data_IF_393884054645
#
_entry.id   IF_393884054645
#
_cell.length_a   1.000
_cell.length_b   1.000
_cell.length_c   1.000
_cell.angle_alpha   90.00
_cell.angle_beta   90.00
_cell.angle_gamma   90.00
#
_symmetry.space_group_name_H-M   'P 1'
#
loop_
_entity.id
_entity.type
_entity.pdbx_description
1 polymer ?
#
# COMPACT_ATOMS: atom_id res chain seq x y z
N UNK A 1 -39.52 22.73 -8.94
CA UNK A 1 -39.80 23.52 -9.64
C UNK A 1 -41.27 23.36 -10.51
N UNK A 2 -41.54 22.35 -11.44
CA UNK A 2 -42.53 21.88 -12.65
C UNK A 2 -44.02 22.33 -11.64
N UNK A 3 -44.08 21.95 -10.49
CA UNK A 3 -45.39 21.97 -9.68
C UNK A 3 -45.71 23.09 -9.60
N UNK A 4 -44.73 24.37 -9.39
CA UNK A 4 -45.03 25.86 -9.43
C UNK A 4 -45.52 26.29 -10.71
N UNK A 5 -44.77 25.66 -11.88
CA UNK A 5 -45.09 26.10 -13.43
C UNK A 5 -46.50 25.51 -13.76
N UNK A 6 -46.61 24.20 -13.26
CA UNK A 6 -48.20 24.26 -13.61
C UNK A 6 -49.42 24.46 -12.53
N UNK A 7 -48.87 24.32 -11.96
CA UNK A 7 -50.22 25.81 -11.53
C UNK A 7 -49.97 26.96 -11.85
N UNK A 8 -49.00 27.63 -11.96
CA UNK A 8 -49.48 28.97 -12.88
C UNK A 8 -50.25 29.04 -14.11
N UNK A 9 -49.50 27.84 -14.62
CA UNK A 9 -50.30 27.71 -16.03
C UNK A 9 -52.08 26.82 -15.41
N UNK A 10 -52.30 26.45 -14.68
CA UNK A 10 -53.78 26.12 -14.21
C UNK A 10 -54.39 27.44 -13.64
N UNK A 11 -53.85 28.43 -13.20
CA UNK A 11 -54.12 29.65 -12.79
C UNK A 11 -54.90 30.68 -13.35
N UNK A 12 -54.02 30.23 -15.06
CA UNK A 12 -53.77 31.40 -16.27
C UNK A 12 -55.16 30.67 -16.88
N UNK A 13 -54.99 29.75 -17.37
CA UNK A 13 -55.94 28.81 -17.47
C UNK A 13 -57.53 28.85 -16.94
N UNK A 14 -58.03 28.71 -15.46
CA UNK A 14 -59.00 28.95 -14.71
C UNK A 14 -59.69 30.47 -15.39
N UNK A 15 -58.56 31.46 -15.13
CA UNK A 15 -59.22 32.80 -15.13
C UNK A 15 -59.26 32.75 -16.92
N UNK A 16 -58.77 32.16 -17.71
CA UNK A 16 -59.30 32.47 -19.33
C UNK A 16 -60.41 31.88 -19.58
N UNK A 17 -60.96 30.74 -18.61
CA UNK A 17 -62.16 29.70 -18.93
C UNK A 17 -63.21 30.46 -18.15
N UNK A 18 -63.13 31.13 -16.92
CA UNK A 18 -63.90 31.78 -16.40
C UNK A 18 -64.13 33.02 -17.23
N UNK A 19 -63.70 33.24 -18.19
CA UNK A 19 -64.08 35.02 -19.07
C UNK A 19 -64.91 34.17 -20.53
N UNK A 20 -64.25 33.39 -20.74
CA UNK A 20 -64.72 32.53 -21.55
C UNK A 20 -66.29 31.99 -21.60
N UNK A 21 -66.86 31.31 -20.14
CA UNK A 21 -68.10 30.54 -19.64
C UNK A 21 -68.93 32.02 -20.05
N UNK A 22 -68.93 33.23 -18.90
CA UNK A 22 -69.28 33.96 -19.11
C UNK A 22 -69.43 34.63 -20.41
N UNK A 23 -68.81 34.78 -21.31
CA UNK A 23 -69.13 34.89 -22.99
C UNK A 23 -69.99 33.96 -23.43
N UNK A 24 -69.63 32.79 -23.20
CA UNK A 24 -70.97 31.56 -23.81
C UNK A 24 -72.47 32.05 -23.55
N UNK A 25 -72.27 32.23 -21.79
CA UNK A 25 -73.55 32.70 -21.46
C UNK A 25 -74.32 33.78 -22.21
N UNK A 26 -73.23 34.93 -22.54
CA UNK A 26 -74.45 35.87 -23.34
C UNK A 26 -73.83 35.94 -25.02
N UNK A 27 -73.29 34.82 -25.82
CA UNK A 27 -74.11 34.43 -26.64
C UNK A 27 -74.56 33.49 -26.91
N UNK A 28 -74.94 32.64 -26.15
CA UNK A 28 -76.32 31.89 -26.19
C UNK A 28 -78.07 32.83 -25.82
N UNK A 29 -77.55 33.78 -25.14
CA UNK A 29 -78.38 35.06 -24.67
C UNK A 29 -78.48 36.60 -25.27
N UNK A 30 -77.80 36.24 -26.36
CA UNK A 30 -77.54 37.59 -26.69
C UNK A 30 -78.75 38.87 -26.82
N UNK A 31 -79.69 38.49 -27.45
CA UNK A 31 -81.02 39.40 -27.57
C UNK A 31 -81.08 39.85 -26.39
N UNK A 32 -81.27 39.57 -25.25
CA UNK A 32 -81.33 39.53 -23.66
C UNK A 32 -80.61 40.67 -23.20
N UNK A 33 -79.50 40.12 -23.50
CA UNK A 33 -78.05 41.09 -23.18
C UNK A 33 -77.80 42.48 -23.94
N UNK A 34 -78.28 41.81 -24.95
CA UNK A 34 -78.29 44.20 -25.67
C UNK A 34 -79.51 44.79 -25.46
N UNK A 35 -80.95 44.00 -25.17
CA UNK A 35 -82.14 44.77 -24.89
C UNK A 35 -81.61 45.36 -23.11
N UNK A 36 -80.86 44.62 -22.73
CA UNK A 36 -80.76 45.09 -21.15
C UNK A 36 -79.95 46.14 -21.49
N UNK A 37 -78.62 46.16 -21.69
CA UNK A 37 -77.56 47.02 -22.72
C UNK A 37 -78.12 48.55 -22.83
N UNK A 38 -79.21 48.55 -23.76
CA UNK A 38 -79.33 49.62 -24.41
C UNK A 38 -80.67 49.72 -23.35
N UNK A 39 -81.11 49.29 -22.43
CA UNK A 39 -82.18 49.67 -21.59
C UNK A 39 -81.55 50.75 -20.39
N UNK A 40 -80.10 50.70 -20.39
CA UNK A 40 -79.61 50.79 -19.20
C UNK A 40 -78.67 52.45 -19.05
N UNK A 41 -78.72 53.51 -18.30
CA UNK A 41 -78.17 54.54 -18.66
C UNK A 41 -76.91 54.85 -18.98
N UNK A 42 -75.98 53.93 -18.17
CA UNK A 42 -74.57 53.74 -17.50
C UNK A 42 -73.78 52.84 -17.91
N UNK A 43 -72.59 52.63 -18.39
CA UNK A 43 -72.15 51.11 -18.05
C UNK A 43 -71.50 50.44 -16.93
N UNK A 44 -72.01 51.23 -15.72
CA UNK A 44 -71.94 50.97 -14.40
C UNK A 44 -73.38 49.72 -14.26
N UNK A 45 -74.48 50.61 -14.42
CA UNK A 45 -75.88 50.31 -14.23
C UNK A 45 -75.55 48.86 -15.29
N UNK A 46 -75.31 48.99 -16.19
CA UNK A 46 -75.37 47.68 -17.77
C UNK A 46 -74.95 46.96 -16.88
N UNK A 47 -73.05 46.99 -16.04
CA UNK A 47 -72.67 45.91 -15.82
C UNK A 47 -73.08 45.15 -14.26
N UNK A 48 -73.60 45.88 -13.72
CA UNK A 48 -74.61 45.48 -12.42
C UNK A 48 -75.96 44.38 -13.21
N UNK A 49 -76.83 45.19 -13.82
CA UNK A 49 -77.73 44.55 -14.63
C UNK A 49 -77.46 42.87 -14.48
N UNK A 50 -76.20 42.87 -16.01
CA UNK A 50 -75.80 41.58 -16.40
C UNK A 50 -75.23 40.50 -15.20
N UNK A 51 -74.76 41.14 -14.07
CA UNK A 51 -74.23 40.76 -13.00
C UNK A 51 -75.41 39.81 -11.87
N UNK A 52 -76.59 40.84 -12.08
CA UNK A 52 -77.86 40.23 -11.51
C UNK A 52 -78.30 39.67 -12.21
N UNK A 53 -78.84 39.56 -13.34
CA UNK A 53 -79.67 38.83 -14.34
C UNK A 53 -78.86 37.60 -14.92
N UNK A 54 -77.72 37.63 -15.04
CA UNK A 54 -77.30 36.15 -15.31
C UNK A 54 -76.34 35.29 -14.68
N UNK A 55 -76.19 35.76 -13.08
CA UNK A 55 -75.23 35.56 -12.24
C UNK A 55 -73.82 35.08 -12.63
N UNK A 56 -73.19 36.43 -13.43
CA UNK A 56 -72.05 36.55 -13.71
C UNK A 56 -71.32 37.82 -12.48
N UNK A 57 -69.78 37.46 -12.42
CA UNK A 57 -68.64 37.75 -11.96
C UNK A 57 -68.60 39.24 -12.72
N UNK A 58 -68.30 40.49 -12.01
CA UNK A 58 -67.48 41.49 -12.10
C UNK A 58 -66.68 41.47 -13.78
N UNK A 59 -65.12 40.35 -13.38
CA UNK A 59 -64.83 40.04 -14.52
C UNK A 59 -65.47 39.79 -15.98
N UNK A 60 -66.33 39.22 -15.65
CA UNK A 60 -66.95 38.85 -17.13
C UNK A 60 -68.04 39.74 -17.30
N UNK A 61 -68.48 40.41 -16.48
CA UNK A 61 -69.51 41.48 -17.20
C UNK A 61 -68.94 42.64 -17.97
N UNK A 62 -67.53 43.19 -17.63
CA UNK A 62 -66.86 43.62 -18.13
C UNK A 62 -66.42 43.42 -19.60
N UNK A 63 -65.63 41.76 -19.40
CA UNK A 63 -65.19 41.10 -20.43
C UNK A 63 -66.66 41.19 -21.81
N UNK A 64 -67.86 41.25 -21.83
CA UNK A 64 -68.80 41.21 -22.25
C UNK A 64 -69.51 42.49 -23.06
N UNK A 65 -69.06 43.57 -21.81
CA UNK A 65 -69.04 44.85 -22.43
C UNK A 65 -67.82 45.09 -23.33
N UNK A 66 -66.91 44.66 -23.17
CA UNK A 66 -65.66 44.65 -23.96
C UNK A 66 -65.76 44.16 -25.33
N UNK A 67 -67.01 43.73 -25.47
CA UNK A 67 -67.37 42.50 -26.82
C UNK A 67 -67.31 43.50 -28.09
N UNK A 68 -66.60 43.72 -29.24
CA UNK A 68 -66.93 44.15 -30.84
C UNK A 68 -67.99 42.98 -31.57
N UNK A 69 -68.87 43.60 -32.19
CA UNK A 69 -69.88 43.31 -33.20
C UNK A 69 -69.04 42.30 -33.84
N UNK A 70 -67.85 42.59 -34.28
CA UNK A 70 -67.64 41.46 -35.10
C UNK A 70 -67.20 39.98 -34.77
N UNK A 71 -67.12 39.89 -33.48
CA UNK A 71 -67.72 38.93 -32.62
C UNK A 71 -68.51 37.66 -32.99
N UNK A 72 -69.91 38.52 -33.13
CA UNK A 72 -70.79 37.99 -33.59
C UNK A 72 -71.10 37.17 -34.52
N UNK A 73 -70.42 37.36 -35.43
CA UNK A 73 -70.33 36.56 -36.72
C UNK A 73 -70.00 34.83 -35.97
N UNK A 74 -70.81 33.76 -36.80
CA UNK A 74 -71.07 32.51 -36.26
C UNK A 74 -69.93 31.72 -36.46
N UNK A 75 -68.48 32.45 -37.53
CA UNK A 75 -67.33 32.06 -37.25
C UNK A 75 -66.79 32.43 -35.96
N UNK A 76 -66.89 33.07 -35.41
CA UNK A 76 -66.39 33.38 -34.37
C UNK A 76 -67.02 32.94 -33.10
N UNK A 77 -68.40 33.19 -33.12
CA UNK A 77 -68.65 31.99 -32.05
C UNK A 77 -68.21 30.39 -32.07
N UNK A 78 -67.87 30.04 -33.36
CA UNK A 78 -67.08 28.52 -33.31
C UNK A 78 -65.72 28.86 -32.75
N UNK A 79 -65.01 29.81 -32.86
CA UNK A 79 -63.60 29.68 -32.48
C UNK A 79 -64.07 30.10 -30.98
N UNK A 80 -64.70 31.04 -30.30
CA UNK A 80 -64.89 31.11 -29.03
C UNK A 80 -65.44 29.61 -28.19
N UNK A 81 -66.33 28.80 -28.84
CA UNK A 81 -66.90 27.37 -28.52
C UNK A 81 -65.69 26.06 -28.90
N UNK A 82 -64.75 26.76 -29.51
CA UNK A 82 -63.49 25.86 -30.06
C UNK A 82 -62.43 25.89 -28.44
N UNK A 83 -62.33 27.61 -28.47
CA UNK A 83 -61.15 28.06 -27.60
C UNK A 83 -61.66 27.59 -26.03
N UNK A 84 -63.07 27.29 -25.45
CA UNK A 84 -63.42 27.09 -24.32
C UNK A 84 -63.46 25.95 -24.12
N UNK A 85 -63.60 24.84 -25.30
CA UNK A 85 -63.33 23.41 -25.05
C UNK A 85 -62.06 22.62 -24.98
N UNK A 86 -60.94 23.94 -25.45
CA UNK A 86 -59.43 23.74 -25.51
C UNK A 86 -59.40 23.73 -24.51
N UNK A 87 -59.23 25.28 -23.38
CA UNK A 87 -59.16 25.61 -22.33
C UNK A 87 -59.31 24.31 -21.08
N UNK A 88 -60.81 23.77 -21.05
CA UNK A 88 -61.41 23.02 -20.15
C UNK A 88 -60.59 21.83 -20.47
N UNK A 89 -60.46 21.07 -21.72
CA UNK A 89 -59.15 19.81 -21.57
C UNK A 89 -58.23 20.31 -20.91
N UNK A 90 -57.42 21.45 -21.35
CA UNK A 90 -56.10 22.05 -20.76
C UNK A 90 -56.61 22.22 -18.78
N UNK A 91 -57.23 22.94 -18.32
CA UNK A 91 -57.11 22.56 -16.93
C UNK A 91 -57.03 20.94 -16.80
N UNK A 92 -58.13 19.90 -17.07
CA UNK A 92 -58.10 18.63 -16.81
C UNK A 92 -57.26 18.01 -17.08
N UNK A 93 -56.48 18.32 -17.81
CA UNK A 93 -54.73 17.58 -17.90
C UNK A 93 -53.84 17.74 -16.42
N UNK A 94 -53.73 19.57 -16.75
CA UNK A 94 -53.12 20.45 -15.63
C UNK A 94 -53.94 20.12 -14.26
N UNK A 95 -54.79 19.79 -14.09
CA UNK A 95 -55.30 19.00 -13.11
C UNK A 95 -55.07 17.90 -12.46
N UNK A 96 -54.93 17.05 -13.66
CA UNK A 96 -54.89 15.43 -13.45
C UNK A 96 -53.26 15.48 -13.01
N UNK A 97 -52.32 16.10 -13.76
CA UNK A 97 -50.83 16.38 -13.33
C UNK A 97 -50.24 16.61 -12.15
N UNK A 98 -51.30 17.86 -11.45
CA UNK A 98 -51.00 17.87 -10.32
C UNK A 98 -51.52 17.20 -9.11
N UNK A 99 -52.34 16.26 -9.24
CA UNK A 99 -53.21 15.57 -8.55
C UNK A 99 -52.47 14.34 -8.72
N UNK A 100 -51.75 13.81 -9.19
CA UNK A 100 -51.09 12.46 -9.46
C UNK A 100 -49.39 12.24 -9.61
N UNK A 101 -48.24 12.32 -8.42
CA UNK A 101 -47.07 12.14 -8.75
C UNK A 101 -46.78 11.20 -9.98
N UNK A 102 -46.56 10.35 -9.89
CA UNK A 102 -46.81 9.56 -11.20
C UNK A 102 -46.77 10.44 -12.48
N UNK A 103 -47.78 10.88 -12.82
CA UNK A 103 -48.02 11.91 -13.90
C UNK A 103 -47.18 13.31 -13.87
N UNK A 104 -46.98 13.67 -12.63
CA UNK A 104 -45.70 14.72 -12.54
C UNK A 104 -44.02 14.34 -13.07
N UNK A 105 -44.18 12.93 -12.18
CA UNK A 105 -42.33 12.48 -12.92
C UNK A 105 -42.60 12.04 -14.38
N UNK A 106 -43.90 11.28 -14.57
CA UNK A 106 -43.59 11.13 -16.50
C UNK A 106 -43.39 12.42 -17.13
N UNK A 107 -44.14 13.50 -16.55
CA UNK A 107 -43.80 14.51 -17.54
C UNK A 107 -42.42 15.03 -16.85
N UNK A 108 -41.42 14.92 -15.91
CA UNK A 108 -39.92 15.77 -15.70
C UNK A 108 -39.54 14.70 -16.51
N UNK A 109 -39.64 13.22 -16.74
CA UNK A 109 -39.17 12.56 -17.41
C UNK A 109 -39.16 12.97 -19.22
N UNK A 110 -40.49 13.19 -19.82
CA UNK A 110 -40.01 13.46 -20.53
C UNK A 110 -39.73 14.72 -21.03
N UNK A 111 -39.29 15.78 -20.09
CA UNK A 111 -38.91 17.01 -20.46
C UNK A 111 -37.15 16.99 -20.78
N UNK A 112 -37.13 16.06 -19.55
CA UNK A 112 -35.71 15.56 -19.43
C UNK A 112 -34.91 15.11 -20.42
N UNK A 113 -35.39 14.17 -21.30
CA UNK A 113 -35.12 12.85 -22.38
C UNK A 113 -35.35 14.08 -23.74
N UNK A 114 -35.95 15.45 -23.71
CA UNK A 114 -36.41 16.52 -24.93
C UNK A 114 -34.98 17.15 -24.50
N UNK A 115 -34.79 17.43 -22.97
CA UNK A 115 -33.53 18.28 -23.26
C UNK A 115 -32.22 17.65 -23.32
N UNK A 116 -31.80 16.20 -23.12
CA UNK A 116 -31.05 15.11 -23.39
C UNK A 116 -31.00 15.40 -25.41
N UNK A 117 -32.26 15.59 -25.70
CA UNK A 117 -32.23 15.26 -27.11
C UNK A 117 -31.84 16.23 -27.82
N UNK A 118 -31.57 17.54 -27.05
CA UNK A 118 -31.60 18.70 -27.72
C UNK A 118 -29.81 19.20 -27.61
N UNK A 119 -29.34 18.45 -26.19
CA UNK A 119 -28.20 19.09 -25.60
C UNK A 119 -26.85 17.84 -25.53
N UNK A 120 -27.80 16.58 -25.78
CA UNK A 120 -26.58 15.64 -26.38
C UNK A 120 -24.87 15.79 -26.99
N UNK A 121 -24.03 15.87 -26.29
CA UNK A 121 -22.86 16.09 -26.58
C UNK A 121 -22.41 14.36 -25.79
N UNK A 122 -21.29 14.03 -26.93
CA UNK A 122 -20.42 12.46 -26.88
C UNK A 122 -19.24 12.76 -25.56
N UNK A 123 -19.43 12.37 -24.61
CA UNK A 123 -18.50 12.26 -23.56
C UNK A 123 -17.26 12.35 -23.97
N UNK A 124 -15.97 13.18 -23.92
CA UNK A 124 -14.64 13.55 -24.77
C UNK A 124 -13.21 12.75 -23.40
N UNK A 125 -14.21 12.79 -22.50
CA UNK A 125 -13.17 11.50 -21.59
C UNK A 125 -13.16 10.46 -21.47
N UNK A 126 -12.58 9.18 -21.65
CA UNK A 126 -12.72 8.02 -21.67
C UNK A 126 -12.57 7.37 -19.88
N UNK A 127 -12.74 5.97 -19.41
CA UNK A 127 -12.99 5.60 -18.40
C UNK A 127 -11.72 4.84 -18.56
N UNK A 128 -10.20 5.26 -17.63
CA UNK A 128 -8.81 3.96 -17.47
C UNK A 128 -9.44 3.38 -16.37
N UNK A 129 -9.32 2.47 -16.53
CA UNK A 129 -10.01 1.33 -15.91
C UNK A 129 -8.30 1.81 -14.93
N UNK A 130 -8.07 1.98 -13.75
CA UNK A 130 -6.89 1.71 -13.12
C UNK A 130 -6.89 0.71 -12.16
N UNK A 131 -6.18 -0.14 -12.36
CA UNK A 131 -5.66 -1.29 -11.48
C UNK A 131 -5.58 -1.25 -9.94
N UNK A 132 -5.36 0.03 -9.65
CA UNK A 132 -5.22 0.17 -7.95
C UNK A 132 -6.60 0.22 -7.29
N UNK A 133 -6.55 -0.70 -6.72
CA UNK A 133 -7.30 -1.37 -5.63
C UNK A 133 -7.75 0.44 -5.18
N UNK A 134 -9.18 0.64 -4.52
CA UNK A 134 -9.45 1.99 -3.79
C UNK A 134 -8.30 1.50 -2.29
N UNK A 135 -7.74 2.08 -1.93
CA UNK A 135 -7.11 2.25 -0.78
C UNK A 135 -8.16 2.76 0.59
N UNK A 136 -8.27 2.06 1.47
CA UNK A 136 -9.64 2.24 2.82
C UNK A 136 -8.90 3.50 3.03
N UNK A 137 -8.89 4.84 2.74
CA UNK A 137 -9.00 6.00 3.75
C UNK A 137 -9.10 5.93 5.27
N UNK A 138 -10.00 4.49 6.25
CA UNK A 138 -10.60 4.22 7.73
C UNK A 138 -8.70 3.46 8.01
N UNK A 139 -7.40 3.50 7.03
CA UNK A 139 -6.84 2.87 8.27
C UNK A 139 -5.58 4.22 8.60
N UNK A 140 -5.79 5.41 8.38
CA UNK A 140 -5.03 6.68 8.37
C UNK A 140 -5.63 7.15 10.08
N UNK A 141 -5.74 6.49 11.19
CA UNK A 141 -5.94 6.66 12.15
C UNK A 141 -5.32 5.68 13.12
N UNK A 142 -4.30 4.99 12.90
CA UNK A 142 -3.46 4.22 13.60
C UNK A 142 -2.32 4.98 14.32
N UNK A 143 -2.59 5.46 15.42
CA UNK A 143 -1.57 5.60 16.04
C UNK A 143 0.00 5.04 16.23
N UNK A 144 0.75 6.39 15.48
CA UNK A 144 2.08 5.47 15.16
C UNK A 144 2.94 5.35 16.29
N UNK A 145 3.06 4.37 17.02
CA UNK A 145 4.25 4.29 18.37
C UNK A 145 5.58 3.39 17.66
N UNK A 146 6.21 3.53 18.46
CA UNK A 146 8.13 3.32 18.35
C UNK A 146 7.67 2.17 18.95
N UNK A 147 8.30 1.02 18.24
CA UNK A 147 8.38 -0.63 18.43
C UNK A 147 9.70 -1.09 18.21
N UNK A 148 9.81 -2.11 19.03
CA UNK A 148 11.15 -3.26 19.16
C UNK A 148 10.62 -4.05 18.32
N UNK A 149 11.16 -4.29 17.04
CA UNK A 149 10.88 -5.85 16.38
C UNK A 149 11.56 -7.25 16.94
N UNK A 150 11.87 -8.03 17.61
CA UNK A 150 13.05 -8.91 17.48
C UNK A 150 12.57 -10.48 17.32
N UNK A 151 13.64 -10.84 16.31
CA UNK A 151 13.46 -12.29 15.68
C UNK A 151 14.56 -13.05 16.07
N UNK A 152 14.14 -14.62 16.77
CA UNK A 152 14.60 -14.95 17.54
C UNK A 152 14.76 -16.45 16.72
N UNK A 153 15.75 -16.95 17.60
CA UNK A 153 15.98 -18.48 16.82
C UNK A 153 14.51 -19.68 16.50
N UNK A 154 14.84 -20.01 15.60
CA UNK A 154 13.68 -20.87 15.24
C UNK A 154 11.88 -20.83 14.33
N UNK A 155 12.33 -19.52 14.12
CA UNK A 155 11.44 -18.41 13.26
C UNK A 155 10.63 -17.85 14.24
N UNK A 156 10.84 -17.43 15.23
CA UNK A 156 10.32 -17.32 16.78
C UNK A 156 10.13 -15.38 16.04
N UNK A 157 9.20 -14.23 16.66
CA UNK A 157 9.05 -13.04 16.45
C UNK A 157 8.16 -12.53 17.57
N UNK A 158 8.85 -11.65 17.90
CA UNK A 158 8.21 -10.62 19.29
C UNK A 158 8.08 -9.29 18.84
N UNK A 159 7.13 -8.28 19.32
CA UNK A 159 6.68 -6.63 18.89
C UNK A 159 6.48 -6.49 20.33
N UNK A 160 7.46 -5.57 20.26
CA UNK A 160 7.29 -4.66 22.15
C UNK A 160 7.30 -2.97 21.84
N UNK A 161 6.43 -2.79 22.43
CA UNK A 161 6.95 -1.09 22.61
C UNK A 161 8.34 -0.51 23.06
N UNK A 162 8.94 0.02 22.42
CA UNK A 162 10.94 -0.01 22.79
C UNK A 162 10.91 0.70 24.14
N UNK A 163 9.88 1.25 25.03
CA UNK A 163 9.75 1.62 26.08
C UNK A 163 9.98 0.26 27.05
N UNK A 164 9.75 -0.85 26.84
CA UNK A 164 9.39 -2.04 27.33
C UNK A 164 10.47 -3.19 27.13
N UNK A 165 11.21 -2.75 25.90
CA UNK A 165 12.08 -4.02 25.60
C UNK A 165 13.33 -3.97 26.20
N UNK A 166 13.81 -5.02 26.49
CA UNK A 166 14.63 -5.42 27.34
C UNK A 166 15.43 -7.34 26.49
N UNK A 167 16.91 -7.04 26.21
CA UNK A 167 17.35 -7.81 26.33
C UNK A 167 17.62 -8.90 27.01
N UNK A 168 17.69 -8.71 28.10
CA UNK A 168 18.04 -9.40 28.72
C UNK A 168 16.84 -10.72 29.67
N UNK A 169 15.31 -10.30 29.24
CA UNK A 169 14.40 -10.46 29.53
C UNK A 169 13.53 -11.29 28.52
N UNK A 170 14.41 -11.25 27.64
CA UNK A 170 13.90 -12.23 26.07
C UNK A 170 15.54 -13.30 25.85
N UNK A 171 16.32 -13.12 26.69
CA UNK A 171 17.41 -14.21 26.53
C UNK A 171 17.43 -16.09 26.26
N UNK A 172 15.95 -16.08 27.16
CA UNK A 172 15.54 -17.55 26.68
C UNK A 172 15.26 -17.72 25.45
N UNK A 173 14.92 -16.72 24.83
CA UNK A 173 14.30 -17.59 23.22
C UNK A 173 15.59 -16.82 22.27
N UNK A 174 16.94 -16.66 22.81
CA UNK A 174 17.68 -16.28 21.94
C UNK A 174 17.38 -15.28 20.74
N UNK A 175 17.72 -13.71 21.13
CA UNK A 175 17.33 -13.02 20.28
C UNK A 175 18.58 -13.06 18.96
N UNK A 176 18.00 -12.98 17.89
CA UNK A 176 19.22 -13.00 16.40
C UNK A 176 19.03 -11.31 15.92
N UNK A 177 18.08 -11.39 15.45
CA UNK A 177 17.83 -9.85 15.14
C UNK A 177 17.07 -9.16 15.88
N UNK A 178 17.29 -7.72 16.20
CA UNK A 178 16.80 -6.54 16.56
C UNK A 178 16.70 -5.55 15.88
N UNK A 179 15.18 -4.44 15.82
CA UNK A 179 15.22 -3.39 15.05
C UNK A 179 14.42 -2.63 15.45
N UNK A 180 14.39 -1.48 15.86
CA UNK A 180 13.35 -0.48 16.09
C UNK A 180 13.09 0.43 14.92
N UNK A 181 11.83 0.32 14.91
CA UNK A 181 10.71 0.73 13.89
C UNK A 181 9.58 1.15 14.69
N UNK A 182 8.37 1.92 13.46
CA UNK A 182 7.41 2.16 14.25
C UNK A 182 5.97 1.31 13.45
N UNK A 183 4.84 1.55 14.72
CA UNK A 183 4.18 0.70 13.96
C UNK A 183 3.47 0.40 12.56
N UNK A 184 3.65 1.52 11.99
CA UNK A 184 3.06 1.62 10.30
C UNK A 184 4.08 1.40 9.40
N UNK A 185 5.48 1.48 9.86
CA UNK A 185 6.39 0.95 9.04
C UNK A 185 6.95 -0.55 8.56
N UNK A 186 7.14 -1.07 7.65
CA UNK A 186 6.77 -2.68 7.24
C UNK A 186 8.38 -2.78 7.47
N UNK A 187 9.08 -4.03 8.06
CA UNK A 187 10.09 -4.83 8.60
C UNK A 187 10.42 -5.89 6.90
N UNK A 188 11.40 -5.55 6.74
CA UNK A 188 12.53 -6.40 5.50
C UNK A 188 13.22 -7.66 6.30
N UNK A 189 12.97 -8.83 5.67
CA UNK A 189 13.77 -10.11 6.37
C UNK A 189 14.07 -10.85 5.17
N UNK A 190 14.90 -11.02 4.85
CA UNK A 190 16.17 -11.30 4.17
C UNK A 190 16.66 -13.10 4.25
N UNK A 191 16.11 -13.93 3.65
CA UNK A 191 16.44 -15.89 3.96
C UNK A 191 17.27 -15.93 3.12
N UNK A 192 18.35 -17.12 3.41
CA UNK A 192 19.29 -17.96 3.00
C UNK A 192 19.15 -18.28 1.62
N UNK A 193 17.81 -18.49 0.91
CA UNK A 193 17.72 -19.13 0.31
C UNK A 193 17.20 -17.97 -1.07
N UNK A 194 17.26 -16.96 -0.33
CA UNK A 194 17.53 -15.92 -1.39
C UNK A 194 16.06 -15.20 -1.41
N UNK A 195 15.26 -15.72 -0.61
CA UNK A 195 13.80 -14.48 -0.89
C UNK A 195 13.89 -13.22 0.07
N UNK A 196 13.18 -12.16 -0.26
CA UNK A 196 12.74 -11.02 0.49
C UNK A 196 11.42 -11.47 1.14
N UNK A 197 10.97 -11.16 2.51
CA UNK A 197 9.78 -11.41 2.84
C UNK A 197 9.36 -9.88 3.85
N UNK A 198 8.20 -9.71 3.26
CA UNK A 198 7.89 -8.28 3.76
C UNK A 198 6.66 -8.44 4.70
N UNK A 199 6.75 -7.87 6.02
CA UNK A 199 5.74 -7.70 6.75
C UNK A 199 5.10 -6.52 7.42
N UNK A 200 4.10 -5.97 7.93
CA UNK A 200 4.09 -4.55 8.03
C UNK A 200 4.26 -4.49 10.05
N UNK A 201 4.79 -3.63 10.70
CA UNK A 201 5.53 -4.04 12.00
C UNK A 201 3.84 -4.32 13.05
N UNK A 202 2.69 -3.87 12.60
CA UNK A 202 1.81 -3.59 13.33
C UNK A 202 0.89 -5.12 12.89
N UNK A 203 1.15 -6.30 12.07
CA UNK A 203 0.51 -7.17 11.52
C UNK A 203 1.41 -8.14 12.91
N UNK A 204 2.51 -7.57 13.15
CA UNK A 204 2.95 -8.89 14.03
C UNK A 204 2.57 -8.82 15.24
N UNK A 205 2.25 -9.60 16.04
CA UNK A 205 1.33 -9.38 17.62
C UNK A 205 1.92 -9.00 18.20
N UNK A 206 1.80 -8.32 19.60
CA UNK A 206 2.35 -7.84 20.52
C UNK A 206 2.74 -8.87 21.45
N UNK A 207 3.79 -8.49 22.22
CA UNK A 207 3.52 -9.80 23.08
C UNK A 207 4.93 -9.31 24.49
N UNK A 208 4.67 -9.36 25.36
CA UNK A 208 5.14 -9.43 26.97
C UNK A 208 6.56 -10.40 26.97
N UNK A 209 7.91 -10.00 27.81
CA UNK A 209 8.72 -10.95 27.72
C UNK A 209 8.48 -12.21 28.45
N UNK A 210 7.44 -12.04 29.56
CA UNK A 210 6.72 -13.48 29.73
C UNK A 210 5.71 -14.18 28.71
N UNK A 211 5.31 -13.73 27.71
CA UNK A 211 4.43 -14.58 26.94
C UNK A 211 5.24 -14.65 25.59
N UNK A 212 5.06 -16.58 25.33
CA UNK A 212 5.27 -17.41 24.35
C UNK A 212 5.83 -16.22 23.08
N UNK A 213 6.35 -16.51 22.55
CA UNK A 213 6.64 -15.48 21.30
C UNK A 213 5.92 -16.02 20.11
N UNK A 214 5.49 -15.23 18.64
CA UNK A 214 4.83 -16.01 18.08
C UNK A 214 5.72 -16.31 16.72
N UNK A 215 4.87 -17.32 16.33
CA UNK A 215 5.29 -18.10 15.09
C UNK A 215 5.66 -17.20 13.96
N UNK A 216 6.61 -16.21 13.22
CA UNK A 216 6.64 -15.86 12.24
C UNK A 216 6.23 -16.66 10.93
N UNK A 217 6.62 -18.10 10.53
CA UNK A 217 5.87 -18.91 9.93
C UNK A 217 4.36 -18.76 9.45
N UNK A 218 3.96 -18.45 10.37
CA UNK A 218 2.33 -18.66 9.98
C UNK A 218 2.08 -17.41 9.70
N UNK A 219 2.66 -16.37 10.12
CA UNK A 219 2.29 -14.97 9.56
C UNK A 219 3.05 -14.50 7.68
N UNK A 220 4.18 -15.46 7.40
CA UNK A 220 4.58 -14.78 6.15
C UNK A 220 5.08 -16.51 5.21
N UNK A 221 5.04 -16.78 3.98
CA UNK A 221 4.82 -17.48 3.62
C UNK A 221 6.45 -18.29 3.46
N UNK A 222 7.08 -18.81 3.98
CA UNK A 222 8.36 -19.30 4.14
C UNK A 222 8.41 -21.03 3.39
N UNK A 223 9.30 -21.29 2.86
CA UNK A 223 10.21 -22.26 2.26
C UNK A 223 10.37 -23.58 3.22
N UNK A 224 9.79 -24.73 2.82
CA UNK A 224 10.94 -26.05 3.54
C UNK A 224 12.54 -25.55 3.85
N UNK A 225 12.93 -25.52 5.04
CA UNK A 225 14.27 -25.38 5.40
C UNK A 225 14.69 -23.49 5.52
N UNK A 226 13.67 -22.74 5.01
CA UNK A 226 14.51 -21.66 5.05
C UNK A 226 14.35 -20.69 5.99
N UNK A 227 15.39 -20.36 6.23
CA UNK A 227 15.86 -19.45 7.67
C UNK A 227 16.22 -17.71 7.20
N UNK A 228 16.61 -17.53 8.41
CA UNK A 228 16.24 -15.02 8.25
C UNK A 228 18.15 -15.03 8.13
N UNK A 229 18.44 -14.46 7.53
CA UNK A 229 19.79 -14.25 7.42
C UNK A 229 19.39 -12.52 7.55
N UNK A 230 19.16 -11.41 6.90
CA UNK A 230 19.12 -9.93 7.71
C UNK A 230 17.43 -9.67 8.11
N UNK A 231 17.68 -8.56 9.06
CA UNK A 231 16.02 -8.01 8.99
C UNK A 231 16.40 -6.47 8.94
N UNK A 232 15.87 -5.85 8.24
CA UNK A 232 15.91 -4.48 8.09
C UNK A 232 14.85 -3.35 8.23
N UNK A 233 14.35 -2.12 8.56
CA UNK A 233 13.45 -1.14 8.18
C UNK A 233 13.03 -1.11 6.60
N UNK A 234 11.75 -0.73 6.27
CA UNK A 234 11.41 -0.07 4.97
C UNK A 234 11.94 1.10 4.44
N UNK A 235 13.27 1.36 4.96
CA UNK A 235 13.94 2.38 4.49
C UNK A 235 14.65 1.95 2.66
N UNK A 236 14.44 3.01 1.92
CA UNK A 236 14.79 3.03 0.73
C UNK A 236 16.19 3.90 0.15
N UNK A 237 16.73 4.10 1.48
CA UNK A 237 18.22 4.31 0.97
C UNK A 237 19.59 3.75 1.20
N UNK A 238 20.52 4.03 0.33
CA UNK A 238 21.48 2.94 0.27
C UNK A 238 21.25 1.90 -0.65
N UNK A 239 22.53 1.10 -0.37
CA UNK A 239 22.65 -0.02 -1.70
C UNK A 239 22.30 -1.36 -0.07
N UNK A 240 22.09 -2.72 -0.16
CA UNK A 240 22.21 -3.75 0.14
C UNK A 240 23.60 -4.76 -0.94
N UNK A 241 24.62 -5.22 -0.03
CA UNK A 241 25.38 -6.17 0.22
C UNK A 241 24.54 -7.62 0.64
N UNK A 242 24.88 -8.40 -0.75
CA UNK A 242 24.03 -9.74 -0.29
C UNK A 242 25.42 -10.91 -0.41
N UNK A 243 26.14 -11.71 0.10
CA UNK A 243 26.98 -12.17 0.12
C UNK A 243 26.69 -14.41 -0.33
N UNK A 244 27.24 -14.39 -1.10
CA UNK A 244 26.44 -15.85 -1.32
C UNK A 244 27.34 -17.17 -0.98
N UNK A 245 27.47 -17.96 -1.38
CA UNK A 245 28.21 -19.12 -0.65
C UNK A 245 29.03 -19.73 -1.86
N UNK A 246 28.88 -19.67 -2.98
CA UNK A 246 30.12 -19.64 -3.94
C UNK A 246 31.01 -18.53 -4.53
N UNK A 247 30.77 -17.90 -3.56
CA UNK A 247 31.69 -16.33 -3.79
C UNK A 247 31.11 -15.05 -4.32
N UNK A 248 30.40 -15.42 -4.68
CA UNK A 248 29.66 -13.89 -5.64
C UNK A 248 29.16 -13.03 -4.42
N UNK A 249 29.23 -11.79 -4.66
CA UNK A 249 28.86 -10.64 -3.94
C UNK A 249 27.61 -9.94 -4.90
N UNK A 250 26.72 -9.62 -3.88
CA UNK A 250 25.78 -8.65 -5.33
C UNK A 250 25.38 -7.51 -4.59
N UNK A 251 25.70 -6.03 -5.34
CA UNK A 251 25.11 -5.02 -4.74
C UNK A 251 23.79 -4.67 -5.08
N UNK A 252 22.79 -4.01 -4.60
CA UNK A 252 21.56 -4.04 -4.93
C UNK A 252 20.73 -2.64 -4.11
N UNK A 253 20.76 -1.39 -4.94
CA UNK A 253 20.16 0.00 -4.35
C UNK A 253 18.94 -0.57 -3.60
N UNK A 254 18.75 -0.32 -2.07
CA UNK A 254 17.30 -0.39 -1.39
C UNK A 254 15.83 -0.01 -2.19
N UNK A 255 15.89 0.81 -2.91
CA UNK A 255 14.39 1.27 -3.66
C UNK A 255 14.57 0.39 -4.48
N UNK A 256 15.05 -1.20 -4.56
CA UNK A 256 15.00 -2.06 -5.59
C UNK A 256 13.32 -3.30 -4.82
N UNK A 257 13.65 -2.81 -3.46
CA UNK A 257 13.02 -4.00 -2.63
C UNK A 257 11.72 -3.03 -2.21
N UNK A 258 11.21 -2.06 -2.44
CA UNK A 258 10.09 -1.57 -2.44
C UNK A 258 9.28 -2.09 -2.99
N UNK A 259 8.41 -3.11 -2.38
CA UNK A 259 7.63 -4.35 -3.05
C UNK A 259 6.37 -4.69 -1.86
N UNK A 260 4.98 -4.54 -2.59
CA UNK A 260 4.10 -4.57 -1.72
C UNK A 260 3.62 -5.85 -1.35
N UNK A 261 3.83 -7.32 -2.51
CA UNK A 261 4.14 -8.60 -1.96
C UNK A 261 4.61 -9.21 -1.19
N UNK A 262 4.15 -10.01 -0.12
CA UNK A 262 4.83 -10.62 1.02
C UNK A 262 5.74 -11.50 1.07
N UNK A 263 6.31 -12.08 -0.17
CA UNK A 263 7.22 -12.82 -1.08
C UNK A 263 7.77 -12.64 -2.14
N UNK A 264 9.11 -11.95 -2.15
CA UNK A 264 9.43 -11.79 -3.39
C UNK A 264 11.28 -12.13 -3.64
N UNK A 265 11.31 -12.75 -5.11
CA UNK A 265 12.56 -12.93 -5.04
C UNK A 265 13.68 -12.04 -4.75
N UNK A 266 14.84 -12.21 -3.94
CA UNK A 266 15.96 -10.94 -3.95
C UNK A 266 16.73 -11.10 -4.69
N UNK A 267 17.30 -12.43 -4.87
CA UNK A 267 18.60 -13.00 -5.03
C UNK A 267 18.12 -13.89 -6.02
N UNK A 268 18.95 -14.07 -7.20
CA UNK A 268 19.04 -15.45 -8.06
C UNK A 268 20.32 -16.34 -7.71
N UNK A 269 19.83 -17.80 -7.20
CA UNK A 269 20.46 -18.56 -7.07
C UNK A 269 20.76 -19.42 -7.68
N UNK A 270 22.42 -20.01 -7.80
CA UNK A 270 22.35 -21.63 -8.35
C UNK A 270 22.28 -22.74 -7.68
N UNK A 271 21.65 -24.03 -7.88
CA UNK A 271 21.74 -25.33 -7.27
C UNK A 271 22.52 -25.42 -5.95
N UNK A 272 21.86 -25.66 -4.82
CA UNK A 272 22.83 -25.93 -3.76
C UNK A 272 23.92 -23.82 -3.00
N UNK A 273 23.35 -22.70 -3.81
CA UNK A 273 23.98 -22.13 -3.19
C UNK A 273 23.08 -21.34 -2.25
N UNK A 274 23.75 -20.20 -1.56
CA UNK A 274 23.44 -19.80 -0.09
C UNK A 274 23.26 -18.43 0.01
N UNK A 275 22.53 -17.56 0.84
CA UNK A 275 22.87 -16.69 1.34
C UNK A 275 23.39 -16.72 2.60
N UNK A 276 24.45 -15.80 2.97
CA UNK A 276 25.48 -16.19 4.27
C UNK A 276 25.40 -14.92 5.10
N UNK A 277 24.85 -13.65 4.31
CA UNK A 277 24.87 -12.64 5.33
C UNK A 277 24.16 -11.90 3.96
N UNK A 278 23.71 -10.52 4.61
CA UNK A 278 22.92 -9.10 3.58
C UNK A 278 23.41 -7.87 5.05
N UNK A 279 23.96 -6.72 4.28
CA UNK A 279 24.25 -5.91 5.01
C UNK A 279 23.69 -4.57 4.10
N UNK A 280 23.44 -3.55 5.12
CA UNK A 280 23.72 -2.24 4.37
C UNK A 280 24.84 -1.61 4.08
N UNK A 281 25.47 -1.11 3.00
CA UNK A 281 26.19 -0.20 2.79
C UNK A 281 26.90 0.83 4.08
N UNK A 282 27.89 0.60 4.45
CA UNK A 282 28.52 1.29 5.44
C UNK A 282 29.94 1.27 5.74
N UNK A 283 30.88 0.61 4.65
CA UNK A 283 32.28 0.60 4.88
C UNK A 283 32.90 0.50 3.46
N UNK A 284 33.72 1.10 3.22
CA UNK A 284 34.43 1.40 1.93
C UNK A 284 35.19 -0.18 1.85
N UNK A 285 35.40 -1.33 2.20
CA UNK A 285 35.91 -2.30 2.27
C UNK A 285 35.14 -3.75 2.86
N UNK A 286 34.93 -5.10 1.81
CA UNK A 286 34.53 -5.82 2.06
C UNK A 286 35.42 -7.32 2.00
N UNK A 287 35.54 -7.92 3.46
CA UNK A 287 36.21 -9.66 3.76
C UNK A 287 35.93 -10.32 3.65
N UNK A 288 35.95 -11.57 2.64
CA UNK A 288 35.81 -12.91 2.38
C UNK A 288 36.43 -13.68 3.09
N UNK A 289 36.36 -14.51 3.83
CA UNK A 289 36.67 -15.60 4.23
C UNK A 289 36.20 -17.04 3.88
N UNK A 290 36.98 -17.86 3.41
CA UNK A 290 36.80 -19.06 2.88
C UNK A 290 36.76 -20.37 3.72
N UNK A 291 36.22 -21.60 3.38
CA UNK A 291 36.46 -22.88 4.87
C UNK A 291 37.83 -23.02 4.85
N UNK A 292 38.60 -22.91 3.35
CA UNK A 292 39.94 -23.68 3.53
C UNK A 292 41.00 -22.81 3.90
N UNK A 293 40.54 -21.34 4.13
CA UNK A 293 41.32 -20.30 5.19
C UNK A 293 42.07 -19.75 4.08
N UNK A 294 40.91 -19.13 2.93
CA UNK A 294 41.65 -18.32 2.25
C UNK A 294 40.64 -17.22 2.36
N UNK A 295 41.36 -15.68 2.41
CA UNK A 295 40.99 -13.99 2.59
C UNK A 295 41.09 -13.57 1.00
N UNK A 296 39.85 -12.55 1.25
CA UNK A 296 40.18 -11.68 -0.29
C UNK A 296 39.64 -10.51 0.56
N UNK A 297 40.38 -9.64 0.68
CA UNK A 297 39.71 -7.84 0.97
C UNK A 297 39.31 -6.87 -0.48
N UNK A 298 38.40 -6.84 -0.53
CA UNK A 298 38.18 -5.41 -1.91
C UNK A 298 37.61 -4.32 -1.34
N UNK A 299 37.73 -3.55 -2.36
CA UNK A 299 36.38 -1.88 -2.13
C UNK A 299 34.87 -2.12 -2.26
N UNK A 300 34.37 -1.83 -1.71
CA UNK A 300 32.70 -2.11 -1.59
C UNK A 300 32.36 -1.85 -3.18
N UNK A 301 32.99 -0.35 -3.58
CA UNK A 301 32.70 -0.08 -5.10
C UNK A 301 32.98 -0.68 -6.10
N UNK A 302 33.61 -2.05 -6.76
CA UNK A 302 34.06 -2.95 -7.55
C UNK A 302 33.10 -3.86 -7.71
N UNK A 303 32.12 -3.78 -6.90
CA UNK A 303 30.77 -4.32 -7.14
C UNK A 303 29.96 -4.03 -8.11
N UNK A 304 29.17 -3.64 -9.01
CA UNK A 304 28.34 -2.71 -9.25
C UNK A 304 27.27 -2.97 -9.10
N UNK A 305 26.36 -2.18 -8.80
CA UNK A 305 24.74 -1.85 -8.68
C UNK A 305 23.99 -2.96 -9.93
N UNK A 306 23.18 -3.99 -8.94
CA UNK A 306 22.75 -4.52 -10.26
C UNK A 306 21.39 -5.08 -9.29
N UNK A 307 20.26 -4.53 -10.23
CA UNK A 307 18.41 -5.37 -10.49
C UNK A 307 18.51 -6.18 -9.41
N UNK A 308 17.43 -6.94 -8.87
CA UNK A 308 17.13 -7.42 -7.99
C UNK A 308 16.97 -9.02 -8.49
N UNK A 309 16.86 -9.57 -9.64
CA UNK A 309 16.57 -10.77 -9.75
C UNK A 309 18.08 -11.45 -10.49
N UNK A 310 19.35 -10.46 -10.40
CA UNK A 310 20.51 -10.90 -10.23
C UNK A 310 21.04 -11.86 -9.80
N UNK A 311 22.15 -12.55 -9.70
CA UNK A 311 23.01 -13.88 -8.86
C UNK A 311 23.77 -12.88 -8.80
N UNK A 312 24.43 -11.45 -8.71
CA UNK A 312 25.91 -10.65 -8.41
C UNK A 312 27.02 -11.35 -8.87
N UNK A 313 27.98 -10.84 -9.05
CA UNK A 313 29.45 -10.82 -9.37
C UNK A 313 30.44 -11.25 -8.99
N UNK A 314 30.93 -12.19 -9.26
CA UNK A 314 32.25 -13.03 -8.71
C UNK A 314 32.89 -12.43 -8.48
N UNK A 315 33.39 -12.46 -6.40
CA UNK A 315 34.50 -11.69 -6.13
C UNK A 315 35.55 -12.38 -4.97
N UNK A 316 35.51 -13.79 -5.07
CA UNK A 316 36.49 -14.63 -5.01
C UNK A 316 36.22 -16.45 -5.72
N UNK A 317 37.57 -16.62 -6.15
CA UNK A 317 37.80 -17.68 -7.04
C UNK A 317 38.05 -18.98 -5.71
N UNK A 318 36.83 -19.58 -5.40
CA UNK A 318 37.03 -20.69 -4.72
C UNK A 318 37.39 -21.83 -5.44
N UNK A 319 38.66 -22.81 -4.63
CA UNK A 319 38.93 -24.24 -5.62
C UNK A 319 37.65 -25.50 -5.13
N UNK A 320 37.60 -26.19 -5.60
CA UNK A 320 36.94 -27.40 -5.70
C UNK A 320 36.99 -27.64 -4.69
N UNK A 321 35.02 -27.98 -3.83
CA UNK A 321 34.99 -28.12 -2.25
C UNK A 321 34.86 -27.14 -1.31
N UNK A 322 35.68 -25.60 -1.58
CA UNK A 322 35.53 -24.88 -0.77
C UNK A 322 34.17 -24.07 -0.88
N UNK A 323 34.00 -23.17 -0.02
CA UNK A 323 33.20 -21.94 0.53
C UNK A 323 33.65 -21.14 0.93
N UNK A 324 32.41 -20.04 1.17
CA UNK A 324 32.62 -18.89 1.80
C UNK A 324 32.19 -19.51 2.83
N UNK A 325 32.64 -19.01 4.16
CA UNK A 325 31.64 -19.26 5.65
C UNK A 325 31.99 -17.87 6.47
N UNK A 326 32.64 -16.57 5.51
CA UNK A 326 32.36 -15.48 6.64
C UNK A 326 32.49 -14.26 5.55
N UNK A 327 31.56 -13.43 5.40
CA UNK A 327 31.55 -12.13 4.69
C UNK A 327 30.75 -10.91 5.28
N UNK A 328 31.73 -9.95 5.18
CA UNK A 328 31.74 -8.82 5.86
C UNK A 328 31.94 -7.48 5.79
N UNK A 329 31.18 -6.77 5.83
CA UNK A 329 32.13 -5.56 5.33
C UNK A 329 32.56 -4.66 6.72
N UNK A 330 33.73 -3.98 6.67
CA UNK A 330 34.86 -4.11 8.00
C UNK A 330 35.21 -2.75 7.95
N UNK A 331 35.35 -2.20 9.15
CA UNK A 331 36.20 -0.67 9.32
C UNK A 331 37.39 -1.05 9.26
N UNK A 332 38.28 0.26 9.63
CA UNK A 332 39.42 0.37 9.56
C UNK A 332 40.31 -0.70 10.67
N UNK A 333 39.48 -0.46 11.61
CA UNK A 333 40.68 -1.05 12.74
C UNK A 333 39.67 -2.18 13.36
N UNK A 334 40.75 -2.97 14.28
CA UNK A 334 40.10 -4.29 14.77
C UNK A 334 40.56 -5.85 14.31
N UNK A 335 40.21 -6.39 15.08
CA UNK A 335 40.98 -7.99 14.65
C UNK A 335 40.03 -9.20 14.47
N UNK A 336 40.33 -9.53 13.45
CA UNK A 336 39.81 -11.10 12.66
C UNK A 336 40.00 -12.06 14.05
N UNK A 337 38.84 -12.74 14.95
CA UNK A 337 39.46 -14.07 15.46
C UNK A 337 38.90 -14.82 14.55
N UNK A 338 39.81 -16.10 14.13
CA UNK A 338 39.76 -17.66 13.19
C UNK A 338 39.44 -18.21 13.90
N UNK A 339 38.79 -19.62 14.09
CA UNK A 339 38.81 -20.67 14.38
C UNK A 339 38.83 -21.77 14.01
N UNK A 340 39.65 -22.73 13.90
CA UNK A 340 39.51 -24.05 13.47
C UNK A 340 38.07 -25.17 13.81
N UNK A 341 38.35 -26.40 12.76
CA UNK A 341 37.58 -27.60 13.40
C UNK A 341 38.22 -27.76 14.73
N UNK A 342 39.62 -28.41 14.69
CA UNK A 342 40.49 -28.72 16.00
C UNK A 342 40.29 -27.77 16.83
N UNK A 343 39.70 -26.55 16.96
CA UNK A 343 39.59 -25.76 18.42
C UNK A 343 41.00 -25.30 18.23
N UNK A 344 41.81 -24.98 17.51
CA UNK A 344 42.98 -24.26 17.03
C UNK A 344 42.27 -22.50 16.82
N UNK A 345 42.73 -21.60 17.19
CA UNK A 345 42.26 -20.05 16.65
C UNK A 345 43.28 -18.87 16.93
N UNK A 346 42.76 -17.98 16.40
CA UNK A 346 43.90 -16.60 16.79
C UNK A 346 42.95 -15.25 16.53
N UNK A 347 43.61 -14.21 17.05
CA UNK A 347 43.34 -13.00 16.39
C UNK A 347 44.19 -12.99 15.37
N UNK A 348 43.52 -11.64 14.17
CA UNK A 348 44.83 -11.20 13.21
C UNK A 348 44.21 -9.83 13.10
N UNK A 349 44.96 -8.77 13.17
CA UNK A 349 44.25 -7.19 12.92
C UNK A 349 44.14 -7.10 11.65
N UNK A 350 42.76 -6.42 11.20
CA UNK A 350 42.66 -6.01 9.71
C UNK A 350 43.21 -5.49 9.08
N UNK A 351 44.42 -4.60 9.73
CA UNK A 351 45.42 -4.34 9.06
C UNK A 351 46.44 -5.39 7.84
N UNK A 352 46.63 -6.77 8.52
CA UNK A 352 47.22 -7.67 7.64
C UNK A 352 46.04 -8.11 6.84
N UNK A 353 44.99 -7.85 6.64
CA UNK A 353 44.39 -7.89 5.40
C UNK A 353 44.40 -7.44 4.50
N UNK A 354 45.30 -7.26 3.42
CA UNK A 354 45.66 -6.21 2.55
C UNK A 354 44.74 -6.53 1.49
N UNK A 355 44.45 -5.14 1.04
CA UNK A 355 43.18 -4.71 0.06
C UNK A 355 43.81 -5.05 -1.52
N UNK A 356 42.85 -6.04 -1.96
CA UNK A 356 43.61 -6.81 -3.02
C UNK A 356 42.25 -6.28 -4.37
N UNK A 357 42.37 -6.43 -5.52
CA UNK A 357 41.51 -6.53 -6.48
C UNK A 357 40.25 -7.55 -6.22
N UNK A 358 38.44 -7.61 -6.64
CA UNK A 358 38.39 -8.68 -6.42
C UNK A 358 38.27 -9.88 -8.04
N UNK A 359 37.81 -10.98 -7.54
CA UNK A 359 37.85 -12.08 -8.48
C UNK A 359 39.41 -12.91 -8.72
N UNK A 360 40.25 -12.47 -7.53
CA UNK A 360 41.36 -12.81 -7.11
C UNK A 360 41.48 -14.40 -6.44
N UNK A 361 42.04 -15.19 -6.13
CA UNK A 361 42.16 -16.17 -5.06
C UNK A 361 42.07 -16.11 -3.94
N UNK A 362 42.50 -14.57 -3.70
CA UNK A 362 42.86 -14.60 -2.25
C UNK A 362 44.12 -14.86 -1.52
N UNK A 363 44.22 -14.32 -0.22
CA UNK A 363 45.33 -14.41 0.67
C UNK A 363 45.20 -15.78 1.90
N UNK A 364 46.40 -16.49 1.83
CA UNK A 364 46.06 -17.10 3.31
C UNK A 364 45.68 -16.27 4.66
N UNK A 365 44.61 -16.98 4.76
CA UNK A 365 44.09 -16.57 6.56
C UNK A 365 44.62 -17.12 7.58
N UNK A 366 44.92 -18.59 7.38
CA UNK A 366 45.49 -20.12 8.31
C UNK A 366 46.36 -20.67 7.74
N UNK A 367 47.23 -20.85 8.50
CA UNK A 367 48.46 -21.87 7.81
C UNK A 367 48.32 -23.22 8.46
N UNK A 368 47.20 -23.62 7.52
CA UNK A 368 46.23 -25.42 8.12
C UNK A 368 47.60 -26.03 7.24
N UNK A 369 48.09 -26.87 8.29
CA UNK A 369 49.19 -27.80 7.95
C UNK A 369 48.82 -28.90 7.01
N UNK A 370 49.22 -29.78 6.38
CA UNK A 370 49.35 -30.66 5.72
C UNK A 370 49.14 -32.23 6.48
N UNK A 371 49.83 -31.95 7.82
CA UNK A 371 49.55 -33.25 8.47
C UNK A 371 48.24 -33.09 9.28
N UNK A 372 47.55 -32.08 8.92
CA UNK A 372 45.85 -32.09 9.82
C UNK A 372 45.80 -32.09 11.47
N UNK A 373 47.23 -31.30 11.75
CA UNK A 373 47.27 -30.67 13.42
C UNK A 373 46.61 -30.14 13.81
N UNK A 374 46.35 -29.16 13.38
CA UNK A 374 46.09 -27.59 13.71
C UNK A 374 44.35 -27.70 13.04
N UNK A 375 43.75 -28.43 12.26
CA UNK A 375 42.66 -28.86 11.78
C UNK A 375 42.77 -28.89 10.14
N UNK A 376 41.96 -29.42 9.50
CA UNK A 376 41.45 -29.51 8.15
C UNK A 376 40.48 -28.32 7.48
N UNK A 377 39.89 -27.71 7.88
CA UNK A 377 38.87 -26.48 7.88
C UNK A 377 38.56 -24.89 8.48
N UNK A 378 38.45 -24.11 8.56
CA UNK A 378 37.89 -23.35 9.51
C UNK A 378 36.35 -23.52 10.08
N UNK A 379 36.28 -23.37 11.23
CA UNK A 379 35.09 -23.53 11.89
C UNK A 379 34.23 -22.55 11.77
N UNK A 380 34.95 -21.30 12.26
CA UNK A 380 33.72 -19.54 12.26
C UNK A 380 35.33 -18.97 12.38
N UNK A 381 34.58 -17.38 12.14
CA UNK A 381 35.36 -16.33 12.32
C UNK A 381 34.35 -15.66 12.83
N UNK A 382 34.92 -14.45 13.36
CA UNK A 382 34.06 -13.63 14.31
C UNK A 382 34.83 -12.40 14.02
N UNK A 383 33.75 -10.85 14.18
CA UNK A 383 34.34 -9.56 14.04
C UNK A 383 35.73 -9.11 14.57
N UNK A 384 36.71 -8.61 15.25
CA UNK A 384 36.10 -8.04 16.79
C UNK A 384 36.64 -7.00 17.04
N UNK A 385 36.03 -5.34 17.38
CA UNK A 385 36.25 -4.49 17.38
C UNK A 385 36.47 -4.33 18.91
N UNK A 386 35.83 -5.34 20.10
CA UNK A 386 35.35 -4.72 21.29
C UNK A 386 36.01 -5.88 22.61
N UNK A 387 36.66 -6.21 23.48
CA UNK A 387 36.85 -7.58 23.97
C UNK A 387 34.91 -7.85 24.03
N UNK A 388 35.17 -9.33 24.05
CA UNK A 388 33.54 -10.15 24.30
C UNK A 388 34.07 -11.24 24.75
N UNK A 389 32.72 -12.13 25.10
CA UNK A 389 33.01 -13.11 25.24
C UNK A 389 32.81 -14.04 24.38
N UNK A 390 32.60 -15.07 23.45
CA UNK A 390 32.27 -15.75 22.29
C UNK A 390 31.67 -17.27 22.65
N UNK A 391 31.07 -18.05 22.21
CA UNK A 391 31.08 -19.83 22.63
C UNK A 391 31.51 -20.56 21.39
N UNK A 392 32.58 -21.55 21.48
CA UNK A 392 32.96 -22.86 20.67
C UNK A 392 31.92 -23.69 21.30
N UNK A 393 30.96 -24.20 19.40
CA UNK A 393 30.04 -25.65 19.95
C UNK A 393 30.42 -26.32 19.42
N UNK A 394 30.96 -27.96 19.64
CA UNK A 394 31.85 -29.19 19.28
C UNK A 394 30.04 -29.69 18.60
N UNK A 395 30.42 -30.63 17.88
CA UNK A 395 29.66 -31.88 17.77
C UNK A 395 28.61 -32.50 18.51
N UNK A 396 29.36 -32.74 19.53
CA UNK A 396 28.64 -33.60 20.98
C UNK A 396 28.40 -32.57 21.44
N UNK A 397 27.69 -31.52 21.09
CA UNK A 397 26.77 -30.83 21.85
C UNK A 397 27.73 -29.51 23.56
N UNK A 398 29.16 -30.03 23.53
CA UNK A 398 30.19 -29.64 24.73
C UNK A 398 29.97 -28.12 23.86
N UNK A 399 29.80 -27.12 25.21
CA UNK A 399 30.24 -25.68 25.04
C UNK A 399 31.33 -25.02 25.81
N UNK A 400 32.18 -24.76 25.01
CA UNK A 400 33.10 -23.52 25.59
C UNK A 400 33.38 -22.21 25.39
N UNK A 401 32.77 -21.60 26.84
CA UNK A 401 32.80 -19.74 26.47
C UNK A 401 34.12 -19.49 26.92
N UNK A 402 34.52 -18.81 26.05
CA UNK A 402 35.87 -17.87 26.07
C UNK A 402 36.28 -17.16 26.21
N UNK A 403 37.30 -15.63 26.08
CA UNK A 403 37.23 -14.52 26.36
C UNK A 403 38.13 -14.18 24.83
N UNK A 404 37.86 -13.04 24.07
CA UNK A 404 38.70 -12.49 23.02
C UNK A 404 39.87 -12.44 23.25
N UNK A 405 40.08 -11.69 24.91
CA UNK A 405 41.17 -11.79 25.42
C UNK A 405 42.69 -12.75 25.53
N UNK A 406 41.81 -13.86 25.89
CA UNK A 406 42.18 -15.44 25.78
C UNK A 406 43.10 -15.81 24.52
N UNK A 407 42.80 -15.10 23.82
CA UNK A 407 43.14 -15.88 22.23
C UNK A 407 44.34 -14.94 21.79
N UNK A 408 45.68 -15.42 21.95
CA UNK A 408 46.81 -14.78 21.17
C UNK A 408 46.66 -14.02 19.80
N UNK A 409 47.23 -12.88 19.30
CA UNK A 409 47.58 -12.00 18.22
C UNK A 409 48.68 -12.98 17.49
N UNK A 410 48.20 -13.65 16.28
CA UNK A 410 49.10 -13.71 15.58
C UNK A 410 49.11 -12.98 13.96
N UNK A 411 50.25 -13.12 13.10
CA UNK A 411 49.56 -12.40 12.13
C UNK A 411 48.74 -13.33 10.87
N UNK A 412 48.02 -12.26 9.72
CA UNK A 412 47.29 -13.36 9.17
C UNK A 412 47.77 -14.24 8.68
N UNK A 413 49.08 -14.49 8.51
CA UNK A 413 49.37 -16.11 7.85
C UNK A 413 50.05 -17.53 9.12
N UNK A 414 49.82 -17.22 10.35
CA UNK A 414 50.09 -17.32 11.44
C UNK A 414 49.22 -19.02 11.73
N UNK A 415 49.86 -19.82 12.33
CA UNK A 415 48.92 -21.52 12.83
C UNK A 415 48.08 -21.34 13.67
N UNK A 416 47.52 -20.14 14.57
CA UNK A 416 47.29 -20.39 16.30
C UNK A 416 47.43 -21.15 16.85
N UNK A 417 46.84 -20.65 17.99
CA UNK A 417 47.25 -21.36 19.14
C UNK A 417 45.92 -22.46 19.61
N UNK A 418 45.91 -23.64 20.48
CA UNK A 418 44.51 -24.39 20.85
C UNK A 418 44.02 -23.78 22.03
N UNK A 419 42.66 -23.89 21.65
CA UNK A 419 41.84 -22.80 22.89
C UNK A 419 41.05 -23.70 23.09
N UNK A 420 40.55 -24.70 22.66
CA UNK A 420 39.68 -26.54 22.87
C UNK A 420 40.01 -27.54 22.31
N UNK A 421 40.94 -28.79 23.90
CA UNK A 421 41.02 -29.77 23.14
C UNK A 421 40.00 -30.75 22.31
N UNK A 422 40.13 -30.76 20.90
CA UNK A 422 39.04 -31.54 20.42
C UNK A 422 39.50 -32.86 20.52
N UNK A 423 39.03 -33.66 21.09
CA UNK A 423 38.98 -35.15 21.53
C UNK A 423 38.06 -35.78 20.21
N UNK A 424 38.80 -37.15 19.88
CA UNK A 424 38.26 -37.97 18.40
C UNK A 424 36.78 -37.52 18.06
N UNK A 425 36.68 -37.18 16.91
CA UNK A 425 35.55 -36.95 16.38
C UNK A 425 34.77 -35.79 16.56
N UNK A 426 34.84 -35.14 17.78
CA UNK A 426 34.21 -33.97 18.46
C UNK A 426 34.52 -32.87 18.06
N UNK A 427 34.59 -32.53 16.70
CA UNK A 427 35.36 -31.08 15.66
C UNK A 427 34.63 -30.05 16.43
N UNK A 428 34.78 -28.67 16.62
CA UNK A 428 33.88 -27.38 16.29
C UNK A 428 33.32 -27.10 15.44
N UNK A 429 32.03 -26.92 15.70
CA UNK A 429 30.93 -27.34 14.62
C UNK A 429 30.40 -25.85 14.30
N UNK A 430 30.23 -25.25 15.68
CA UNK A 430 30.06 -23.36 15.41
C UNK A 430 30.49 -22.42 16.70
N UNK A 431 31.16 -21.24 15.82
CA UNK A 431 31.42 -20.00 16.97
C UNK A 431 30.48 -18.79 16.73
N UNK A 432 29.72 -18.76 18.34
CA UNK A 432 28.80 -17.50 18.43
C UNK A 432 29.45 -16.20 19.24
#
# INVERSE_FOLDING_TARGET
MVTRRTQFELDAALRREHILAGLMIAVDNLDAVIALIRASKSPKEAREGLMKTFSLSEAQAQAILDLRLQRLTNMELITIKREYAEVVKLIAELRAILGSDKKLMALIEKELVEIRGQLATPRRTTFVACDETPVDESEDLAVVEDVTVCVCEGLKVRKMLTRQFSLAAISEDKPLFVLETKSNQRVRLFTDQGAMLVILADEIPETRPTTRAANLAALLPFEKNEQIVAMFPDDDEGDYFFYLRDGNVKRTPAAEYRVRVKRTAAVSLRDKDRVIGVEKRLHEAILLITKQGMSIRFATESVPAMGRVSGGVKCVKLEKGDCVLYAAQLPEEGEILTVTDKGFGKRSPIFDYDLQGRNGKGLKTFDLKKNGANGTCIAGVLYVGAPREFTLTQRHGAKTVLSTNEVHIEPRAGKGAMLVAVVLDDDVVSVE
#
